data_IF_705294456355
#
_entry.id   IF_705294456355
#
_cell.length_a   1.000
_cell.length_b   1.000
_cell.length_c   1.000
_cell.angle_alpha   90.00
_cell.angle_beta   90.00
_cell.angle_gamma   90.00
#
_symmetry.space_group_name_H-M   'P 1'
#
loop_
_entity.id
_entity.type
_entity.pdbx_description
1 polymer ?
#
# COMPACT_ATOMS: atom_id res chain seq x y z
N UNK A 1 -87.38 -12.11 -60.61
CA UNK A 1 -86.04 -11.17 -61.14
C UNK A 1 -85.54 -11.13 -59.88
N UNK A 2 -84.51 -11.48 -58.93
CA UNK A 2 -83.63 -11.24 -57.80
C UNK A 2 -82.48 -11.80 -58.12
N UNK A 3 -80.98 -11.00 -58.45
CA UNK A 3 -79.75 -11.43 -58.57
C UNK A 3 -79.00 -11.87 -57.20
N UNK A 4 -78.84 -12.80 -56.71
CA UNK A 4 -77.75 -12.77 -55.88
C UNK A 4 -76.70 -12.63 -55.49
N UNK A 5 -76.20 -11.77 -55.04
CA UNK A 5 -74.64 -11.50 -55.24
C UNK A 5 -74.10 -12.30 -53.75
N UNK A 6 -73.06 -13.50 -54.22
CA UNK A 6 -71.90 -13.91 -53.49
C UNK A 6 -71.00 -12.93 -52.46
N UNK A 7 -70.74 -12.26 -51.48
CA UNK A 7 -69.71 -11.89 -51.29
C UNK A 7 -68.81 -12.83 -50.37
N UNK A 8 -67.46 -13.07 -51.33
CA UNK A 8 -66.27 -14.14 -50.50
C UNK A 8 -65.96 -13.28 -49.58
N UNK A 9 -65.87 -14.00 -48.05
CA UNK A 9 -65.06 -13.58 -47.00
C UNK A 9 -63.40 -13.81 -47.12
N UNK A 10 -62.32 -13.25 -47.54
CA UNK A 10 -61.20 -13.62 -47.31
C UNK A 10 -60.98 -13.64 -45.84
N UNK A 11 -60.17 -14.99 -45.20
CA UNK A 11 -59.60 -14.62 -43.91
C UNK A 11 -58.45 -14.15 -43.42
N UNK A 12 -57.88 -12.64 -43.12
CA UNK A 12 -56.46 -12.14 -43.07
C UNK A 12 -55.90 -13.19 -42.12
N UNK A 13 -55.09 -14.15 -42.17
CA UNK A 13 -54.21 -14.38 -41.48
C UNK A 13 -53.00 -13.62 -40.58
N UNK A 14 -53.24 -12.95 -39.58
CA UNK A 14 -52.27 -12.06 -38.52
C UNK A 14 -50.57 -13.00 -38.60
N UNK A 15 -49.96 -13.25 -39.07
CA UNK A 15 -48.93 -13.44 -38.75
C UNK A 15 -48.25 -12.87 -37.70
N UNK A 16 -48.08 -13.03 -36.27
CA UNK A 16 -47.49 -12.34 -35.47
C UNK A 16 -45.74 -12.86 -35.15
N UNK A 17 -45.23 -11.40 -35.66
CA UNK A 17 -43.68 -11.93 -35.52
C UNK A 17 -43.27 -11.85 -34.07
N UNK A 18 -43.22 -12.72 -33.78
CA UNK A 18 -42.78 -12.70 -32.59
C UNK A 18 -41.06 -12.59 -32.39
N UNK A 19 -40.19 -11.23 -32.27
CA UNK A 19 -39.14 -10.23 -32.41
C UNK A 19 -38.27 -11.04 -30.78
N UNK A 20 -37.88 -12.04 -31.46
CA UNK A 20 -36.91 -12.50 -29.94
C UNK A 20 -35.84 -11.35 -30.26
N UNK A 21 -35.58 -10.41 -29.34
CA UNK A 21 -34.93 -9.44 -28.75
C UNK A 21 -34.27 -10.54 -28.09
N UNK A 22 -32.71 -11.02 -29.08
CA UNK A 22 -31.74 -11.66 -27.90
C UNK A 22 -31.20 -10.53 -27.06
N UNK A 23 -31.35 -10.18 -25.33
CA UNK A 23 -30.25 -10.11 -24.58
C UNK A 23 -29.08 -10.05 -24.61
N UNK A 24 -28.37 -9.17 -25.84
CA UNK A 24 -27.13 -9.63 -25.97
C UNK A 24 -26.59 -8.97 -24.17
N UNK A 25 -26.40 -10.71 -23.53
CA UNK A 25 -25.67 -9.73 -22.49
C UNK A 25 -24.50 -8.63 -22.81
N UNK A 26 -24.73 -7.45 -22.21
CA UNK A 26 -23.44 -6.77 -21.96
C UNK A 26 -22.30 -7.30 -20.94
N UNK A 27 -21.29 -8.06 -21.55
CA UNK A 27 -20.38 -8.88 -20.96
C UNK A 27 -19.91 -7.05 -20.80
N UNK A 28 -20.01 -6.39 -19.83
CA UNK A 28 -19.19 -5.32 -19.68
C UNK A 28 -17.45 -5.61 -19.76
N UNK A 29 -16.76 -5.25 -20.39
CA UNK A 29 -15.08 -5.58 -20.25
C UNK A 29 -15.03 -4.69 -19.52
N UNK A 30 -14.64 -5.43 -18.40
CA UNK A 30 -13.81 -4.74 -17.18
C UNK A 30 -12.86 -4.35 -17.37
N UNK A 31 -12.72 -2.59 -17.58
CA UNK A 31 -11.55 -2.34 -18.24
C UNK A 31 -10.46 -2.88 -16.86
N UNK A 32 -9.66 -4.14 -17.38
CA UNK A 32 -8.21 -3.99 -17.05
C UNK A 32 -6.75 -3.49 -16.31
N UNK A 33 -8.02 -2.17 -15.55
CA UNK A 33 -7.00 -1.60 -14.85
C UNK A 33 -5.79 -1.99 -13.98
N UNK A 34 -4.69 -1.40 -14.99
CA UNK A 34 -3.21 -2.70 -14.77
C UNK A 34 -2.86 -2.28 -12.76
N UNK A 35 -2.64 -3.25 -12.26
CA UNK A 35 -2.01 -2.86 -10.57
C UNK A 35 -0.79 -2.42 -11.15
N UNK A 36 -1.38 -1.65 -9.55
CA UNK A 36 -0.04 -0.49 -9.36
C UNK A 36 1.24 -1.29 -8.61
N UNK A 37 2.12 -0.85 -8.39
CA UNK A 37 3.34 -1.47 -7.55
C UNK A 37 3.98 -0.83 -7.31
N UNK A 38 4.11 0.20 -5.91
CA UNK A 38 4.45 1.22 -5.55
C UNK A 38 5.56 1.18 -4.74
N UNK A 39 6.74 1.43 -5.18
CA UNK A 39 8.42 1.47 -4.24
C UNK A 39 8.43 2.44 -2.98
N UNK A 40 8.81 2.26 -1.81
CA UNK A 40 8.98 3.78 -1.09
C UNK A 40 10.82 3.57 -0.93
N UNK A 41 11.03 4.93 -1.47
CA UNK A 41 12.49 5.14 -1.91
C UNK A 41 12.81 6.24 -0.37
N UNK A 42 14.56 5.52 -0.02
CA UNK A 42 14.67 6.05 1.60
C UNK A 42 15.56 7.77 1.13
N UNK A 43 14.73 8.82 1.48
CA UNK A 43 15.46 10.03 0.79
C UNK A 43 15.91 10.64 2.71
N UNK A 44 15.42 10.39 3.57
CA UNK A 44 16.00 10.53 4.56
C UNK A 44 17.26 9.92 4.71
N UNK A 45 17.62 8.48 4.17
CA UNK A 45 19.26 8.73 3.86
C UNK A 45 20.22 9.28 3.29
N UNK A 46 19.78 10.48 2.82
CA UNK A 46 20.70 10.87 2.13
C UNK A 46 20.35 11.24 0.13
N UNK A 47 21.52 10.97 -0.44
CA UNK A 47 21.43 10.82 -1.72
C UNK A 47 21.47 9.04 -2.29
N UNK A 48 20.20 8.98 -2.66
CA UNK A 48 19.62 7.91 -3.53
C UNK A 48 20.05 7.77 -5.04
N UNK A 49 20.84 6.70 -5.02
CA UNK A 49 21.29 6.37 -6.54
C UNK A 49 20.05 5.61 -7.26
N UNK A 50 19.23 6.29 -8.08
CA UNK A 50 18.02 6.45 -8.87
C UNK A 50 18.44 5.54 -9.84
N UNK A 51 19.92 5.02 -10.73
CA UNK A 51 20.63 4.36 -11.44
C UNK A 51 20.24 2.57 -11.13
N UNK A 52 20.33 2.16 -9.55
CA UNK A 52 19.47 1.24 -9.27
C UNK A 52 18.10 0.84 -9.25
N UNK A 53 17.43 1.57 -9.70
CA UNK A 53 15.59 1.58 -10.38
C UNK A 53 15.91 0.90 -11.47
N UNK A 54 14.88 -0.11 -11.73
CA UNK A 54 14.40 -0.57 -13.10
C UNK A 54 13.03 0.35 -12.74
N UNK A 55 12.94 1.48 -13.46
CA UNK A 55 11.47 2.18 -13.74
C UNK A 55 10.21 1.25 -14.32
N UNK A 56 10.99 0.35 -15.53
CA UNK A 56 9.79 -0.18 -15.92
C UNK A 56 8.79 -1.53 -14.92
N UNK A 57 9.19 -1.95 -13.36
CA UNK A 57 8.79 -2.69 -12.79
C UNK A 57 8.29 -2.16 -11.83
N UNK A 58 8.06 -0.49 -12.11
CA UNK A 58 7.98 0.23 -10.92
C UNK A 58 6.20 1.31 -11.53
N UNK A 59 4.96 1.71 -11.08
CA UNK A 59 4.09 2.64 -11.54
C UNK A 59 4.46 3.94 -10.90
N UNK A 60 4.80 3.68 -9.04
CA UNK A 60 4.50 4.71 -8.27
C UNK A 60 6.36 4.36 -7.56
N UNK A 61 6.78 5.90 -6.83
CA UNK A 61 7.60 5.97 -6.45
C UNK A 61 7.22 6.71 -5.17
N UNK A 62 7.29 6.66 -4.12
CA UNK A 62 7.16 7.52 -2.94
C UNK A 62 8.07 8.01 -2.08
N UNK A 63 8.42 9.23 -2.11
CA UNK A 63 9.91 9.16 -1.86
C UNK A 63 9.55 9.84 -0.20
N UNK A 64 10.25 8.94 0.57
CA UNK A 64 9.92 8.72 1.70
C UNK A 64 11.87 9.60 2.72
N UNK A 65 11.48 10.76 3.30
CA UNK A 65 10.23 11.52 3.83
C UNK A 65 10.14 13.37 3.72
N UNK A 66 8.91 13.94 3.67
CA UNK A 66 9.04 15.11 3.84
C UNK A 66 8.52 15.25 5.19
N UNK A 67 8.88 16.16 6.19
CA UNK A 67 8.82 16.14 7.51
C UNK A 67 7.16 17.48 7.08
N UNK A 68 6.75 17.40 8.81
CA UNK A 68 5.93 18.40 8.86
C UNK A 68 6.41 19.48 10.16
N UNK A 69 6.67 20.49 10.18
CA UNK A 69 6.86 21.78 10.61
C UNK A 69 5.79 23.17 11.19
N UNK A 70 5.70 23.10 12.00
CA UNK A 70 4.50 24.49 12.12
C UNK A 70 3.84 25.08 11.09
N UNK A 71 2.65 23.08 10.94
CA UNK A 71 1.44 23.24 10.23
C UNK A 71 2.55 23.56 8.05
N UNK A 72 3.15 23.09 7.90
CA UNK A 72 4.00 23.17 6.70
C UNK A 72 4.43 21.76 6.48
N UNK A 73 4.11 21.11 5.59
CA UNK A 73 5.49 20.03 4.76
C UNK A 73 6.64 20.66 4.44
N UNK A 74 7.89 20.49 4.66
CA UNK A 74 9.19 21.20 4.92
C UNK A 74 9.70 19.77 4.26
N UNK A 75 11.01 20.32 3.24
CA UNK A 75 12.02 19.11 3.47
C UNK A 75 13.27 19.25 4.38
N UNK A 76 13.78 18.27 4.96
CA UNK A 76 14.50 17.81 5.70
C UNK A 76 15.76 18.48 5.48
N UNK A 77 16.35 18.09 4.33
CA UNK A 77 17.67 17.77 4.04
C UNK A 77 17.43 18.69 2.34
N UNK A 78 17.06 19.66 2.11
CA UNK A 78 16.79 21.05 0.87
C UNK A 78 17.85 20.29 -0.09
N UNK A 79 19.39 20.01 0.32
CA UNK A 79 20.33 19.74 -0.70
C UNK A 79 20.21 18.47 -1.45
N UNK A 80 20.36 17.07 -1.07
CA UNK A 80 19.79 15.85 -1.10
C UNK A 80 18.49 15.75 -2.02
N UNK A 81 17.57 16.10 -1.20
CA UNK A 81 16.11 16.19 -1.27
C UNK A 81 15.78 16.43 -3.06
N UNK A 82 16.30 17.82 -3.36
CA UNK A 82 16.41 18.11 -5.03
C UNK A 82 17.17 17.73 -5.63
N UNK A 83 18.52 16.97 -5.42
CA UNK A 83 18.67 16.07 -6.41
C UNK A 83 17.90 14.73 -6.51
N UNK A 84 17.68 14.02 -5.06
CA UNK A 84 17.20 12.54 -5.20
C UNK A 84 15.80 13.08 -6.20
N UNK A 85 14.97 14.43 -6.35
CA UNK A 85 14.01 14.24 -6.93
C UNK A 85 13.86 14.73 -8.41
N UNK A 86 15.19 14.94 -8.40
CA UNK A 86 15.49 15.32 -10.34
C UNK A 86 16.30 14.02 -11.03
N UNK A 87 16.95 13.56 -9.85
CA UNK A 87 17.62 11.58 -10.68
C UNK A 87 16.30 10.83 -10.63
N UNK A 88 15.30 10.93 -9.26
CA UNK A 88 13.90 10.20 -9.79
C UNK A 88 13.07 10.77 -11.00
N UNK A 89 12.63 11.73 -11.33
CA UNK A 89 12.45 12.37 -12.15
C UNK A 89 12.42 11.89 -13.63
N UNK A 90 14.01 11.52 -13.62
CA UNK A 90 14.80 11.49 -14.36
C UNK A 90 14.48 10.08 -15.25
N UNK A 91 13.94 9.23 -14.08
CA UNK A 91 13.53 7.90 -14.48
C UNK A 91 12.49 7.90 -15.49
N UNK A 92 11.53 8.78 -15.70
CA UNK A 92 10.02 8.84 -16.40
C UNK A 92 10.67 9.28 -17.78
N UNK A 93 12.18 9.17 -18.14
CA UNK A 93 12.19 8.96 -19.37
C UNK A 93 12.35 7.38 -19.86
N UNK A 94 12.77 6.63 -19.12
CA UNK A 94 12.50 5.36 -19.50
C UNK A 94 11.13 4.83 -19.05
N UNK A 95 10.28 5.18 -18.37
CA UNK A 95 8.57 4.70 -17.91
C UNK A 95 7.80 6.36 -17.96
N UNK A 96 7.76 6.57 -18.85
CA UNK A 96 7.00 8.07 -19.22
C UNK A 96 5.65 7.73 -18.12
N UNK A 97 4.99 6.95 -18.04
CA UNK A 97 3.82 6.41 -17.01
C UNK A 97 4.23 6.67 -15.29
N UNK A 98 5.56 6.40 -15.64
CA UNK A 98 5.93 6.30 -13.89
C UNK A 98 5.82 7.70 -13.04
N UNK A 99 4.85 8.07 -11.71
CA UNK A 99 4.22 8.43 -11.00
C UNK A 99 5.42 8.81 -9.80
N UNK A 100 5.95 9.99 -9.17
CA UNK A 100 6.90 10.65 -8.38
C UNK A 100 6.30 11.29 -7.34
N UNK A 101 6.07 10.92 -6.20
CA UNK A 101 4.81 11.62 -4.86
C UNK A 101 6.06 11.81 -3.65
N UNK A 102 5.94 12.55 -3.05
CA UNK A 102 6.19 13.14 -2.09
C UNK A 102 5.15 12.14 -0.90
N UNK A 103 6.00 11.73 -0.04
CA UNK A 103 5.95 10.72 1.30
C UNK A 103 5.69 11.94 2.48
N UNK A 104 4.61 11.99 2.99
CA UNK A 104 5.02 12.98 4.86
C UNK A 104 4.45 12.37 5.86
N UNK A 105 5.40 12.54 6.42
CA UNK A 105 5.49 11.77 7.82
C UNK A 105 6.02 10.23 8.00
N UNK A 106 5.85 9.78 8.11
CA UNK A 106 6.48 7.81 8.47
C UNK A 106 6.80 8.18 10.09
N UNK A 107 6.97 6.87 10.84
CA UNK A 107 7.11 6.81 12.37
C UNK A 107 7.97 7.88 12.80
N UNK A 108 9.15 8.55 12.38
CA UNK A 108 9.74 9.98 12.86
C UNK A 108 9.32 10.83 12.93
N UNK A 109 8.96 10.95 11.86
CA UNK A 109 8.13 12.66 11.66
C UNK A 109 6.53 12.74 11.34
N UNK A 110 5.93 12.24 12.51
CA UNK A 110 4.53 11.90 12.81
C UNK A 110 4.12 12.70 13.78
N UNK A 111 4.76 13.43 14.67
CA UNK A 111 4.71 14.28 15.75
C UNK A 111 4.31 15.53 15.51
N UNK A 112 4.08 15.62 14.49
CA UNK A 112 3.32 17.25 14.64
C UNK A 112 2.07 17.41 13.39
N UNK A 113 1.35 16.42 13.09
CA UNK A 113 0.14 16.33 12.30
C UNK A 113 -0.56 16.67 12.72
N UNK A 114 -0.76 16.24 14.12
CA UNK A 114 -2.31 16.10 15.03
C UNK A 114 -2.32 18.18 14.90
N UNK A 115 -1.41 18.47 15.10
CA UNK A 115 -0.97 20.05 15.20
C UNK A 115 -1.38 21.16 13.79
N UNK A 116 -1.03 20.64 12.93
CA UNK A 116 -0.62 20.80 11.63
C UNK A 116 -2.28 20.53 11.32
N UNK A 117 -3.38 19.88 11.74
CA UNK A 117 -4.98 19.62 10.84
C UNK A 117 -5.52 20.02 12.16
N UNK A 118 -5.01 20.60 13.16
CA UNK A 118 -6.37 20.61 14.34
C UNK A 118 -7.22 21.96 13.79
N UNK A 119 -7.00 23.18 12.60
CA UNK A 119 -7.92 23.79 12.57
C UNK A 119 -7.78 24.13 10.92
N UNK A 120 -9.46 24.96 10.72
CA UNK A 120 -9.46 24.95 9.09
C UNK A 120 -8.18 25.36 8.58
N UNK A 121 -7.68 26.81 9.29
CA UNK A 121 -6.23 27.55 8.94
C UNK A 121 -5.48 26.36 8.52
N UNK A 122 -5.12 25.80 9.67
CA UNK A 122 -3.56 25.23 9.90
C UNK A 122 -3.45 23.48 8.90
N UNK A 123 -5.21 23.11 8.42
CA UNK A 123 -4.58 22.20 7.34
C UNK A 123 -4.73 22.95 5.98
N UNK A 124 -5.60 24.28 5.72
CA UNK A 124 -5.22 24.51 4.32
C UNK A 124 -3.54 25.47 4.43
N UNK A 125 -2.90 25.56 5.33
CA UNK A 125 -1.65 25.93 5.03
C UNK A 125 -0.94 24.68 5.08
N UNK A 126 -0.90 23.61 5.73
CA UNK A 126 -0.51 22.08 5.11
C UNK A 126 -0.37 21.62 3.88
N UNK A 127 -1.70 21.85 3.28
CA UNK A 127 -2.22 21.08 2.07
C UNK A 127 -1.82 22.26 1.15
N UNK A 128 -1.45 23.35 1.33
CA UNK A 128 -1.12 24.55 0.68
C UNK A 128 0.43 24.57 0.37
N UNK A 129 1.51 24.02 1.48
CA UNK A 129 2.83 23.73 1.50
C UNK A 129 3.57 22.58 0.80
N UNK A 130 2.55 21.25 0.87
CA UNK A 130 2.32 19.84 0.32
C UNK A 130 2.32 19.85 -0.64
N UNK A 131 1.11 20.63 -1.70
CA UNK A 131 1.36 20.67 -3.28
C UNK A 131 1.95 21.55 -3.33
N UNK A 132 3.12 22.69 -2.65
CA UNK A 132 3.68 23.70 -3.24
C UNK A 132 4.94 22.62 -3.94
N UNK A 133 5.37 22.37 -3.09
CA UNK A 133 6.73 20.91 -3.01
C UNK A 133 6.27 20.44 -4.35
N UNK A 134 5.17 19.34 -4.69
CA UNK A 134 4.59 19.10 -5.35
C UNK A 134 5.03 20.13 -6.68
N UNK A 135 4.17 21.28 -6.55
CA UNK A 135 4.43 21.92 -7.94
C UNK A 135 5.91 22.41 -8.63
N UNK A 136 6.46 22.54 -7.62
CA UNK A 136 7.66 23.01 -7.77
C UNK A 136 9.12 22.22 -8.03
N UNK A 137 8.32 20.66 -7.77
CA UNK A 137 9.65 20.18 -8.40
C UNK A 137 9.00 18.93 -9.17
N UNK A 138 8.31 19.30 -10.00
CA UNK A 138 7.54 18.88 -11.10
C UNK A 138 6.97 17.00 -10.62
N UNK A 139 6.18 16.53 -9.47
CA UNK A 139 5.72 15.63 -8.90
C UNK A 139 4.32 15.08 -9.44
N UNK A 140 4.15 14.04 -8.99
CA UNK A 140 3.05 13.25 -9.50
C UNK A 140 2.03 13.66 -8.36
N UNK A 141 2.22 13.68 -7.08
CA UNK A 141 1.23 14.36 -6.31
C UNK A 141 1.61 13.76 -4.45
N UNK A 142 0.85 13.60 -3.40
CA UNK A 142 1.11 13.13 -2.12
C UNK A 142 0.47 11.97 -1.69
N UNK A 143 1.73 11.76 -0.84
CA UNK A 143 1.16 10.59 0.29
C UNK A 143 1.44 10.73 1.58
N UNK A 144 0.30 10.81 2.63
CA UNK A 144 0.79 10.53 3.69
C UNK A 144 0.67 9.40 4.58
N UNK A 145 1.80 9.69 5.50
CA UNK A 145 1.90 8.28 6.12
C UNK A 145 2.23 8.69 7.90
N UNK A 146 0.87 9.15 8.29
CA UNK A 146 0.62 9.39 9.53
C UNK A 146 0.23 8.64 10.50
N UNK A 147 1.31 8.56 11.43
CA UNK A 147 1.89 7.29 12.65
C UNK A 147 1.87 7.80 13.98
N UNK A 148 0.56 7.90 14.58
CA UNK A 148 -0.80 7.44 14.29
C UNK A 148 -1.70 8.61 14.44
N UNK A 149 -2.92 8.87 13.79
CA UNK A 149 -4.18 10.14 14.40
C UNK A 149 -4.66 9.08 15.42
N UNK A 150 -4.81 9.94 16.27
CA UNK A 150 -5.40 9.78 17.51
C UNK A 150 -5.03 8.55 18.43
N UNK A 151 -3.72 8.06 18.39
CA UNK A 151 -3.28 6.71 18.79
C UNK A 151 -1.65 7.59 19.27
N UNK A 152 -0.96 6.49 19.55
CA UNK A 152 0.22 6.59 20.23
C UNK A 152 1.29 6.31 19.23
N UNK A 153 1.92 6.95 18.86
CA UNK A 153 3.18 6.89 17.74
C UNK A 153 4.79 6.67 18.70
N UNK A 154 5.78 7.41 18.05
CA UNK A 154 7.12 8.24 18.45
C UNK A 154 6.79 9.32 18.28
N UNK A 155 6.65 9.77 19.53
CA UNK A 155 6.59 11.34 20.45
C UNK A 155 5.70 12.15 19.98
N UNK A 156 4.44 11.72 19.01
CA UNK A 156 3.49 12.20 18.46
C UNK A 156 2.48 12.46 19.38
N UNK A 157 1.83 14.07 19.45
CA UNK A 157 0.79 14.18 19.84
C UNK A 157 -0.34 13.57 19.05
N UNK A 158 -1.08 13.59 19.80
CA UNK A 158 -2.32 12.51 19.09
C UNK A 158 -3.66 13.41 20.13
N UNK A 159 -4.59 13.21 19.69
CA UNK A 159 -6.17 13.64 20.22
C UNK A 159 -7.62 13.09 20.03
N UNK A 160 -8.56 13.30 20.46
CA UNK A 160 -9.98 12.77 19.63
C UNK A 160 -10.14 13.40 18.64
N UNK A 161 -9.95 14.60 18.13
CA UNK A 161 -10.00 15.29 17.16
C UNK A 161 -9.44 14.64 15.96
N UNK A 162 -8.77 13.75 16.25
CA UNK A 162 -7.68 13.47 14.98
C UNK A 162 -8.47 12.54 13.67
N UNK A 163 -9.54 12.06 14.30
CA UNK A 163 -10.61 11.01 13.59
C UNK A 163 -11.05 12.02 12.80
N UNK A 164 -11.60 13.32 13.18
CA UNK A 164 -12.26 13.76 12.20
C UNK A 164 -11.49 14.95 11.33
N UNK A 165 -10.28 14.89 11.67
CA UNK A 165 -9.36 15.99 11.20
C UNK A 165 -8.75 15.32 10.36
N UNK A 166 -8.33 13.96 10.49
CA UNK A 166 -7.75 12.51 8.93
C UNK A 166 -8.20 12.71 8.09
N UNK A 167 -9.37 12.56 7.71
CA UNK A 167 -10.73 13.10 7.05
C UNK A 167 -10.59 14.55 6.71
N UNK A 168 -10.62 15.29 7.28
CA UNK A 168 -10.59 16.67 6.46
C UNK A 168 -9.48 17.20 6.13
N UNK A 169 -8.31 16.79 6.49
CA UNK A 169 -6.84 16.98 5.77
C UNK A 169 -6.70 16.22 4.27
N UNK A 170 -7.60 14.95 4.35
CA UNK A 170 -7.57 14.21 2.85
C UNK A 170 -8.40 15.49 2.24
N UNK A 171 -9.51 15.96 2.52
CA UNK A 171 -10.42 16.54 1.96
C UNK A 171 -9.54 18.15 1.42
N UNK A 172 -8.91 18.97 2.33
CA UNK A 172 -8.06 20.01 2.28
C UNK A 172 -6.79 19.84 0.83
N UNK A 173 -6.20 18.42 0.80
CA UNK A 173 -5.58 18.06 0.22
C UNK A 173 -5.70 18.08 -1.28
N UNK A 174 -6.71 17.27 -1.15
CA UNK A 174 -7.57 17.14 -2.80
C UNK A 174 -8.05 18.34 -3.73
N UNK A 175 -8.63 19.12 -2.53
CA UNK A 175 -9.05 20.35 -3.15
C UNK A 175 -7.89 21.19 -3.94
N UNK A 176 -6.57 21.40 -3.12
CA UNK A 176 -5.45 22.19 -3.64
C UNK A 176 -5.15 21.29 -4.69
N UNK A 177 -4.59 20.26 -4.72
CA UNK A 177 -4.28 19.10 -5.93
C UNK A 177 -5.74 19.05 -7.05
N UNK A 178 -6.68 19.36 -6.93
CA UNK A 178 -7.47 19.44 -7.90
C UNK A 178 -7.35 21.05 -8.56
N UNK A 179 -7.06 22.05 -7.47
CA UNK A 179 -6.67 23.20 -8.05
C UNK A 179 -5.29 23.64 -8.87
N UNK A 180 -4.38 22.64 -8.48
CA UNK A 180 -3.21 22.07 -9.67
C UNK A 180 -3.76 22.10 -10.39
N UNK A 181 -3.95 20.94 -10.69
CA UNK A 181 -4.68 20.09 -11.99
C UNK A 181 -5.34 20.81 -12.74
N UNK A 182 -6.58 22.09 -12.33
CA UNK A 182 -7.11 22.90 -12.80
C UNK A 182 -5.61 23.84 -14.09
N UNK A 183 -4.80 23.86 -12.91
CA UNK A 183 -3.84 25.12 -13.57
C UNK A 183 -2.74 24.22 -14.39
N UNK A 184 -2.54 23.20 -14.46
CA UNK A 184 -1.01 22.57 -14.86
C UNK A 184 -1.76 21.74 -16.31
N UNK A 185 -2.68 21.71 -16.19
CA UNK A 185 -3.62 20.31 -17.07
C UNK A 185 -2.96 18.93 -16.63
N UNK A 186 -2.31 18.66 -15.40
CA UNK A 186 -1.94 17.14 -15.35
C UNK A 186 -3.01 16.88 -14.14
N UNK A 187 -3.24 15.44 -13.80
CA UNK A 187 -3.80 14.81 -12.89
C UNK A 187 -2.91 14.35 -12.07
N UNK A 188 -2.92 14.76 -10.40
CA UNK A 188 -2.14 14.32 -9.15
C UNK A 188 -2.69 13.42 -8.64
N UNK A 189 -1.98 12.37 -8.06
CA UNK A 189 -2.89 11.33 -6.72
C UNK A 189 -2.81 11.69 -5.20
N UNK A 190 -3.48 11.83 -4.62
CA UNK A 190 -3.50 10.87 -3.13
C UNK A 190 -3.76 9.73 -2.40
N UNK A 191 -2.90 9.97 -1.94
CA UNK A 191 -2.20 8.33 -0.94
C UNK A 191 -2.20 8.51 0.47
N UNK A 192 -2.22 7.43 1.01
CA UNK A 192 -2.37 7.10 2.49
C UNK A 192 -1.50 5.58 2.67
N UNK A 193 -0.24 6.04 3.32
CA UNK A 193 0.19 4.84 3.97
C UNK A 193 -0.57 4.39 5.55
N UNK A 194 -0.92 3.26 6.05
CA UNK A 194 -2.45 3.56 7.18
C UNK A 194 -2.04 1.59 8.01
N UNK A 195 -1.76 1.36 9.14
CA UNK A 195 -1.36 0.03 9.95
C UNK A 195 -2.53 -0.42 9.48
N UNK A 196 -2.44 -2.06 10.00
CA UNK A 196 -3.83 -3.01 9.60
C UNK A 196 -3.98 -3.62 10.99
N UNK A 197 -3.86 -2.23 12.19
CA UNK A 197 -4.68 -3.18 13.35
C UNK A 197 -6.23 -1.96 13.81
N UNK A 198 -6.86 -3.40 14.19
CA UNK A 198 -8.11 -2.93 14.49
C UNK A 198 -8.55 -1.68 15.05
N UNK A 199 -7.78 -0.96 16.37
CA UNK A 199 -7.62 0.15 16.92
C UNK A 199 -7.99 1.04 15.93
N UNK A 200 -6.69 1.26 14.70
CA UNK A 200 -6.86 2.54 13.83
C UNK A 200 -8.03 3.13 13.40
N UNK A 201 -8.61 1.69 13.05
CA UNK A 201 -9.73 1.54 12.02
C UNK A 201 -11.25 2.20 12.87
N UNK A 202 -10.73 1.74 14.08
CA UNK A 202 -12.56 2.48 15.07
C UNK A 202 -12.54 3.91 15.22
N UNK A 203 -10.96 4.31 15.51
CA UNK A 203 -10.54 5.60 15.63
C UNK A 203 -10.73 6.59 14.35
N UNK A 204 -10.62 5.87 13.46
CA UNK A 204 -10.97 6.30 12.24
C UNK A 204 -12.00 6.72 10.98
N UNK A 205 -12.35 7.46 10.17
CA UNK A 205 -13.55 7.52 8.92
C UNK A 205 -13.03 7.14 7.77
N UNK A 206 -12.27 5.59 7.90
CA UNK A 206 -11.71 5.22 6.92
C UNK A 206 -12.37 5.17 5.59
N UNK A 207 -13.82 4.86 5.07
CA UNK A 207 -14.92 5.20 4.43
C UNK A 207 -14.98 5.83 3.72
N UNK A 208 -15.30 7.15 4.76
CA UNK A 208 -14.94 8.91 4.15
C UNK A 208 -13.89 9.23 3.79
N UNK A 209 -12.77 8.90 4.47
CA UNK A 209 -11.40 9.38 4.03
C UNK A 209 -11.26 9.03 2.56
N UNK A 210 -11.32 7.32 2.28
CA UNK A 210 -10.98 6.95 1.06
C UNK A 210 -11.44 7.27 0.03
N UNK A 211 -12.67 8.69 -0.08
CA UNK A 211 -13.25 8.76 -1.19
C UNK A 211 -12.29 10.42 -1.67
N UNK A 212 -11.51 10.77 -1.29
CA UNK A 212 -10.44 11.33 -1.63
C UNK A 212 -9.17 10.99 -2.00
N UNK A 213 -8.89 9.72 -1.55
CA UNK A 213 -7.75 9.40 -1.83
C UNK A 213 -7.79 8.10 -3.52
N UNK A 214 -6.68 7.78 -3.88
CA UNK A 214 -6.51 7.39 -5.17
C UNK A 214 -6.15 5.95 -4.44
N UNK A 215 -5.33 5.90 -3.60
CA UNK A 215 -4.89 4.64 -2.90
C UNK A 215 -5.09 4.61 -1.61
N UNK A 216 -5.21 3.60 -0.88
CA UNK A 216 -4.59 3.17 0.76
C UNK A 216 -3.86 2.21 1.10
N UNK A 217 -2.67 2.48 0.88
CA UNK A 217 -1.00 1.40 1.44
C UNK A 217 -1.32 0.60 2.44
N UNK A 218 -1.95 -0.38 2.48
CA UNK A 218 -1.83 -1.31 3.71
C UNK A 218 -0.23 -1.45 4.18
N UNK A 219 0.23 -0.96 5.25
CA UNK A 219 1.24 -1.63 5.76
C UNK A 219 1.14 -3.23 6.58
N UNK A 220 0.88 -3.97 5.75
CA UNK A 220 0.64 -5.35 6.22
C UNK A 220 1.76 -5.92 6.37
N UNK A 221 2.74 -5.19 7.42
CA UNK A 221 4.09 -5.63 7.97
C UNK A 221 4.07 -5.36 9.49
N UNK A 222 5.40 -5.68 10.28
CA UNK A 222 5.81 -5.40 11.51
C UNK A 222 4.45 -6.21 12.71
N UNK A 223 3.51 -7.19 12.60
CA UNK A 223 2.94 -7.75 13.36
C UNK A 223 3.11 -7.74 14.79
N UNK A 224 4.68 -7.94 14.79
CA UNK A 224 5.19 -8.60 15.62
C UNK A 224 6.34 -7.79 16.18
N UNK A 225 6.65 -6.94 16.82
CA UNK A 225 7.44 -5.99 16.84
C UNK A 225 7.79 -5.32 18.48
N UNK A 226 7.11 -5.97 19.16
CA UNK A 226 7.43 -5.66 20.83
C UNK A 226 8.20 -6.56 21.46
N UNK A 227 8.96 -7.70 20.95
CA UNK A 227 10.14 -8.53 21.46
C UNK A 227 10.04 -9.80 22.60
N UNK A 228 8.49 -9.52 22.83
CA UNK A 228 7.93 -10.34 23.84
C UNK A 228 7.63 -12.26 23.64
N UNK A 229 7.17 -12.15 22.50
CA UNK A 229 6.84 -13.31 21.61
C UNK A 229 6.89 -12.91 19.60
N UNK A 230 8.26 -13.48 19.57
CA UNK A 230 8.29 -13.30 17.98
C UNK A 230 7.30 -14.68 16.98
N UNK A 231 6.59 -13.72 16.00
CA UNK A 231 5.64 -14.41 14.66
C UNK A 231 6.11 -13.78 13.44
N UNK A 232 5.50 -14.73 12.46
CA UNK A 232 5.47 -14.16 11.26
C UNK A 232 5.11 -12.35 11.23
N UNK A 233 5.85 -11.50 10.47
CA UNK A 233 5.92 -9.86 10.87
C UNK A 233 5.02 -9.57 9.62
N UNK A 234 4.26 -9.94 8.61
CA UNK A 234 4.24 -10.31 7.12
C UNK A 234 3.39 -11.54 6.41
N UNK A 235 2.77 -12.23 7.44
CA UNK A 235 2.05 -12.93 7.23
C UNK A 235 0.41 -12.87 5.93
N UNK A 236 0.26 -13.80 5.06
CA UNK A 236 -1.16 -13.26 4.32
C UNK A 236 -2.29 -13.41 5.07
N UNK A 237 -1.94 -15.02 5.73
CA UNK A 237 -3.13 -15.30 6.63
C UNK A 237 -2.81 -15.56 8.08
N UNK A 238 -4.11 -15.81 8.81
CA UNK A 238 -3.70 -16.32 10.49
C UNK A 238 -2.56 -17.40 10.50
N UNK A 239 -2.08 -17.52 11.48
CA UNK A 239 -1.03 -19.35 11.69
C UNK A 239 -1.78 -19.68 12.57
N UNK A 240 -2.10 -20.70 12.77
CA UNK A 240 -2.51 -21.51 13.43
C UNK A 240 -2.80 -21.28 14.90
N UNK A 241 -1.24 -21.05 15.48
CA UNK A 241 -0.67 -20.93 16.86
C UNK A 241 -0.96 -19.61 17.23
N UNK A 242 -1.31 -18.71 17.06
CA UNK A 242 -1.15 -17.35 17.52
C UNK A 242 -2.82 -16.98 18.02
N UNK A 243 -2.02 -15.95 19.22
CA UNK A 243 -3.74 -15.53 19.83
C UNK A 243 -3.87 -14.05 19.02
N UNK A 244 -2.90 -13.02 18.34
CA UNK A 244 -2.66 -12.71 17.48
C UNK A 244 -3.20 -12.70 16.20
N UNK A 245 -4.51 -12.30 15.50
CA UNK A 245 -4.78 -12.99 14.26
C UNK A 245 -4.38 -12.01 13.16
N UNK A 246 -3.55 -11.08 12.97
CA UNK A 246 -3.27 -10.00 12.62
C UNK A 246 -2.34 -10.58 11.08
N UNK A 247 -2.97 -10.07 9.78
CA UNK A 247 -2.84 -10.67 8.89
C UNK A 247 -2.82 -9.56 7.70
N UNK A 248 -2.38 -9.59 6.63
CA UNK A 248 -2.89 -9.04 5.20
C UNK A 248 -4.49 -9.02 4.46
N UNK A 249 -4.97 -10.88 5.09
CA UNK A 249 -6.18 -10.89 4.93
C UNK A 249 -7.28 -9.81 5.87
N UNK A 250 -6.65 -10.06 7.73
CA UNK A 250 -7.40 -9.54 7.70
C UNK A 250 -7.75 -7.91 7.96
N UNK A 251 -6.24 -7.55 7.60
CA UNK A 251 -6.61 -6.13 6.81
C UNK A 251 -7.48 -5.61 5.95
N UNK A 252 -7.40 -6.41 4.98
CA UNK A 252 -8.45 -6.22 4.13
C UNK A 252 -9.99 -6.33 3.78
N UNK A 253 -9.82 -7.47 5.41
CA UNK A 253 -11.09 -7.59 5.24
C UNK A 253 -12.17 -6.63 6.48
N UNK A 254 -10.89 -5.84 7.30
CA UNK A 254 -11.42 -5.13 8.33
C UNK A 254 -11.33 -3.31 7.62
N UNK A 255 -10.80 -3.26 6.67
CA UNK A 255 -10.91 -2.02 5.62
C UNK A 255 -11.98 -1.98 4.93
N UNK A 256 -11.87 -3.47 4.19
CA UNK A 256 -13.83 -3.24 3.48
C UNK A 256 -14.61 -3.08 4.30
N UNK A 257 -14.74 -3.60 5.09
CA UNK A 257 -15.82 -3.24 6.16
C UNK A 257 -15.93 -2.06 6.18
N UNK A 258 -14.85 -1.31 6.52
CA UNK A 258 -15.20 0.31 7.17
C UNK A 258 -15.81 0.39 5.89
N UNK A 259 -15.36 0.51 5.08
CA UNK A 259 -15.83 0.76 3.48
C UNK A 259 -15.22 1.79 2.79
N UNK A 260 -13.66 0.91 2.78
CA UNK A 260 -13.02 1.23 1.50
C UNK A 260 -13.06 0.22 0.82
N UNK A 261 -13.50 0.72 -0.35
CA UNK A 261 -13.44 0.27 -2.03
C UNK A 261 -12.21 -1.06 -2.10
N UNK A 262 -12.47 -1.88 -2.38
CA UNK A 262 -11.06 -3.31 -2.62
C UNK A 262 -10.19 -2.75 -3.41
N UNK A 263 -10.52 -2.06 -4.51
CA UNK A 263 -9.81 -1.51 -5.54
C UNK A 263 -9.02 0.12 -5.41
N UNK A 264 -9.49 0.17 -4.14
CA UNK A 264 -8.20 1.24 -3.81
C UNK A 264 -7.09 0.89 -2.71
N UNK A 265 -7.36 -0.04 -2.45
CA UNK A 265 -6.54 -0.92 -1.54
C UNK A 265 -5.15 -1.79 -2.04
N UNK A 266 -3.82 -1.53 -1.84
CA UNK A 266 -2.95 -1.91 -2.07
C UNK A 266 -2.13 -2.50 -1.05
N UNK A 267 -1.47 -3.81 -0.82
CA UNK A 267 -0.97 -4.66 -0.32
C UNK A 267 0.18 -4.35 -0.16
N UNK A 268 0.74 -4.05 1.37
CA UNK A 268 2.25 -3.47 1.69
C UNK A 268 3.25 -5.43 1.90
N UNK A 269 4.15 -5.28 1.77
CA UNK A 269 4.96 -5.80 1.42
C UNK A 269 6.76 -5.50 2.11
N UNK A 270 6.68 -6.06 3.26
CA UNK A 270 8.27 -5.41 3.65
C UNK A 270 9.40 -6.14 2.76
N UNK A 271 10.62 -5.59 2.45
CA UNK A 271 11.76 -6.06 1.79
C UNK A 271 12.70 -6.59 3.00
N UNK A 272 12.33 -6.55 3.85
CA UNK A 272 13.09 -6.16 4.61
C UNK A 272 12.39 -7.92 5.95
N UNK A 273 13.76 -8.39 6.19
CA UNK A 273 13.39 -9.26 7.87
C UNK A 273 13.25 -9.16 9.11
N UNK A 274 12.46 -9.42 9.67
CA UNK A 274 13.01 -9.33 11.46
C UNK A 274 13.37 -10.53 12.20
N UNK A 275 14.19 -10.06 13.40
CA UNK A 275 15.46 -11.76 13.96
C UNK A 275 14.88 -11.21 15.53
N UNK A 276 15.56 -12.45 15.90
CA UNK A 276 15.16 -12.69 17.30
C UNK A 276 16.40 -13.95 17.71
N UNK A 277 16.42 -13.89 19.18
CA UNK A 277 16.93 -14.69 19.94
C UNK A 277 16.19 -15.77 20.82
N UNK A 278 15.53 -16.76 20.54
CA UNK A 278 14.94 -17.13 20.80
C UNK A 278 15.26 -18.01 22.68
N UNK A 279 14.34 -18.03 23.70
CA UNK A 279 14.67 -18.76 25.15
C UNK A 279 14.58 -20.51 24.46
N UNK A 280 14.03 -20.73 23.61
CA UNK A 280 13.63 -22.66 23.68
C UNK A 280 13.72 -22.57 22.16
N UNK A 281 14.05 -23.80 21.92
CA UNK A 281 14.34 -24.48 20.43
C UNK A 281 12.80 -24.72 19.76
N UNK A 282 11.65 -24.89 20.56
CA UNK A 282 9.79 -25.01 20.48
C UNK A 282 9.37 -24.21 19.34
N UNK A 283 9.11 -25.43 18.55
CA UNK A 283 8.11 -24.82 17.29
C UNK A 283 9.34 -23.73 16.43
N UNK A 284 10.55 -23.94 16.59
CA UNK A 284 11.92 -23.02 15.91
C UNK A 284 11.78 -21.72 15.71
N UNK A 285 10.70 -21.16 17.04
CA UNK A 285 10.65 -19.88 17.88
C UNK A 285 9.17 -19.46 17.74
N UNK A 286 9.03 -19.69 16.33
CA UNK A 286 7.35 -19.09 16.25
C UNK A 286 6.21 -19.23 17.23
N UNK A 287 5.99 -18.18 17.62
CA UNK A 287 4.99 -17.88 18.59
C UNK A 287 5.59 -18.40 19.71
N UNK A 288 6.79 -18.09 19.68
CA UNK A 288 7.82 -18.23 21.24
C UNK A 288 8.18 -17.18 21.86
N UNK A 289 8.75 -17.29 23.07
CA UNK A 289 9.31 -15.61 24.33
C UNK A 289 10.19 -15.85 23.47
N UNK A 290 10.43 -14.41 23.33
CA UNK A 290 12.11 -14.01 22.75
C UNK A 290 12.90 -13.82 24.07
N UNK A 291 14.16 -14.37 23.68
CA UNK A 291 15.18 -13.94 24.71
C UNK A 291 15.86 -12.58 24.45
N UNK A 292 16.22 -12.17 23.38
CA UNK A 292 16.66 -11.19 22.44
C UNK A 292 16.55 -10.83 21.45
N UNK A 293 16.11 -9.11 20.63
CA UNK A 293 15.93 -8.70 19.33
C UNK A 293 17.29 -9.19 18.73
N UNK A 294 17.26 -9.24 17.65
CA UNK A 294 18.45 -9.47 17.08
C UNK A 294 18.26 -8.21 15.98
N UNK A 295 19.02 -7.95 14.97
CA UNK A 295 19.18 -6.99 13.59
C UNK A 295 18.60 -7.86 12.74
N UNK A 296 17.79 -6.96 12.64
CA UNK A 296 16.83 -6.99 11.14
C UNK A 296 17.61 -6.81 9.97
N UNK A 297 17.45 -7.53 8.46
CA UNK A 297 17.94 -7.56 7.64
C UNK A 297 17.07 -6.87 6.26
N UNK A 298 17.70 -6.59 4.90
CA UNK A 298 17.64 -6.57 3.76
C UNK A 298 17.30 -7.65 2.96
N UNK A 299 16.33 -8.02 2.07
CA UNK A 299 15.90 -9.34 1.54
C UNK A 299 17.41 -9.38 0.62
N UNK A 300 18.24 -8.35 0.30
CA UNK A 300 18.62 -9.01 -0.80
C UNK A 300 20.34 -9.52 0.22
N UNK A 301 20.46 -9.31 1.57
CA UNK A 301 21.52 -9.84 2.67
C UNK A 301 20.73 -11.52 3.04
N UNK A 302 19.54 -11.80 3.18
CA UNK A 302 18.83 -12.81 3.44
C UNK A 302 19.14 -13.51 2.85
N UNK A 303 19.06 -13.21 1.26
CA UNK A 303 19.14 -14.22 0.30
C UNK A 303 20.45 -14.49 -0.02
N UNK A 304 21.19 -13.32 -0.02
CA UNK A 304 22.58 -14.02 -0.85
C UNK A 304 23.57 -14.63 0.55
N UNK A 305 23.09 -14.17 1.88
CA UNK A 305 24.37 -14.03 2.92
C UNK A 305 23.65 -15.70 4.25
N UNK A 306 22.19 -14.95 4.43
CA UNK A 306 21.38 -16.02 5.81
C UNK A 306 21.17 -17.27 4.80
N UNK A 307 20.78 -17.23 3.70
CA UNK A 307 20.44 -18.11 3.07
C UNK A 307 20.86 -19.86 2.90
N UNK A 308 22.28 -18.89 2.70
CA UNK A 308 23.47 -19.89 2.34
C UNK A 308 24.53 -20.01 3.81
N UNK A 309 23.98 -19.33 4.66
CA UNK A 309 24.97 -19.65 5.90
C UNK A 309 24.62 -20.59 7.00
N UNK A 310 25.86 -21.61 7.15
CA UNK A 310 25.77 -22.65 7.40
C UNK A 310 24.69 -22.88 8.86
N UNK A 311 24.09 -23.60 9.41
CA UNK A 311 22.80 -23.33 10.65
C UNK A 311 21.71 -22.70 10.88
N UNK A 312 21.65 -22.34 9.38
CA UNK A 312 20.21 -21.07 8.60
C UNK A 312 19.64 -22.88 7.91
N UNK A 313 18.08 -22.96 8.29
CA UNK A 313 16.99 -23.49 7.50
C UNK A 313 15.93 -22.96 7.02
N UNK A 314 15.69 -22.65 6.06
CA UNK A 314 14.05 -22.54 5.56
C UNK A 314 12.73 -23.24 5.43
N UNK A 315 12.07 -22.92 6.27
CA UNK A 315 11.08 -23.32 6.74
C UNK A 315 9.77 -22.41 5.44
N UNK A 316 8.66 -22.94 5.74
CA UNK A 316 6.95 -22.62 5.14
C UNK A 316 6.14 -23.07 5.77
N UNK A 317 5.49 -21.76 6.18
CA UNK A 317 4.07 -21.80 6.98
C UNK A 317 3.06 -21.81 5.70
N UNK A 318 2.75 -23.21 5.76
CA UNK A 318 1.64 -23.30 4.87
C UNK A 318 0.26 -22.55 5.08
N UNK A 319 0.01 -22.26 6.33
CA UNK A 319 -1.61 -21.50 6.86
C UNK A 319 -0.99 -20.22 6.52
N UNK A 320 0.21 -20.04 7.18
CA UNK A 320 0.35 -18.42 7.03
C UNK A 320 0.71 -17.35 5.98
N UNK A 321 1.36 -19.00 4.91
CA UNK A 321 1.44 -18.10 3.84
C UNK A 321 3.07 -17.52 4.28
N UNK A 322 3.97 -17.70 4.77
CA UNK A 322 4.90 -16.68 4.87
C UNK A 322 6.21 -18.06 5.16
N UNK A 323 7.62 -17.57 4.23
CA UNK A 323 8.79 -18.03 4.88
C UNK A 323 9.11 -17.76 6.59
N UNK A 324 10.30 -18.51 6.79
CA UNK A 324 11.28 -17.93 7.82
C UNK A 324 12.41 -19.02 7.61
N UNK A 325 13.18 -18.35 8.54
CA UNK A 325 14.68 -19.11 8.83
C UNK A 325 14.61 -19.50 10.06
N UNK A 326 15.31 -20.80 10.44
CA UNK A 326 15.68 -21.08 11.79
C UNK A 326 17.02 -21.79 11.72
N UNK A 327 17.67 -21.05 13.02
CA UNK A 327 18.78 -21.68 13.36
C UNK A 327 18.78 -22.48 14.43
N UNK A 328 19.01 -23.55 14.68
CA UNK A 328 18.53 -24.76 15.67
C UNK A 328 19.94 -24.18 16.59
N UNK A 329 21.40 -23.69 16.41
CA UNK A 329 21.98 -23.97 17.08
C UNK A 329 22.28 -22.50 17.86
N UNK A 330 22.25 -21.55 17.56
CA UNK A 330 22.13 -20.49 17.70
C UNK A 330 20.52 -19.77 18.64
N UNK A 331 19.73 -20.49 17.92
CA UNK A 331 18.02 -20.27 18.30
C UNK A 331 17.74 -18.99 17.87
N UNK A 332 18.15 -18.58 16.88
CA UNK A 332 18.05 -17.50 15.75
C UNK A 332 16.86 -17.66 15.08
N UNK A 333 15.70 -17.13 15.25
CA UNK A 333 14.86 -16.86 14.00
C UNK A 333 14.50 -15.46 13.39
N UNK A 334 14.78 -15.99 11.68
CA UNK A 334 14.27 -14.78 11.14
C UNK A 334 12.80 -15.05 10.11
N UNK A 335 12.09 -13.87 9.84
CA UNK A 335 11.34 -13.72 9.87
C UNK A 335 10.98 -12.48 8.34
N UNK A 336 10.64 -12.89 7.37
CA UNK A 336 10.74 -12.43 6.31
C UNK A 336 9.93 -12.63 4.30
N UNK A 337 9.52 -11.99 4.08
CA UNK A 337 8.86 -12.12 2.36
C UNK A 337 10.02 -12.48 1.20
N UNK A 338 9.72 -13.81 0.62
CA UNK A 338 10.58 -14.15 -0.37
C UNK A 338 9.82 -14.72 -1.88
N UNK A 339 10.17 -15.12 -2.70
CA UNK A 339 9.42 -14.78 -3.76
C UNK A 339 8.41 -15.76 -4.12
N UNK A 340 8.33 -16.89 -3.30
CA UNK A 340 6.90 -17.75 -2.99
C UNK A 340 6.00 -17.52 -2.32
N UNK A 341 6.36 -16.24 -1.00
CA UNK A 341 5.20 -15.69 -0.26
C UNK A 341 4.42 -14.46 -1.57
N UNK A 342 5.81 -13.96 -2.32
CA UNK A 342 5.35 -13.02 -3.28
C UNK A 342 4.40 -13.27 -4.08
N UNK A 343 4.58 -14.31 -4.86
CA UNK A 343 3.38 -15.23 -5.67
C UNK A 343 2.10 -15.31 -4.71
N UNK A 344 2.24 -15.72 -3.99
CA UNK A 344 1.17 -15.92 -3.06
C UNK A 344 0.22 -14.56 -2.86
N UNK A 345 0.92 -13.72 -2.44
CA UNK A 345 0.27 -12.29 -1.84
C UNK A 345 -0.33 -11.63 -3.32
N UNK A 346 0.41 -12.06 -4.69
CA UNK A 346 0.07 -11.38 -5.74
C UNK A 346 -1.44 -12.12 -6.50
N UNK A 347 -1.26 -13.36 -5.98
CA UNK A 347 -2.63 -14.15 -6.36
C UNK A 347 -3.72 -13.50 -5.72
N UNK A 348 -3.79 -12.95 -4.18
CA UNK A 348 -4.42 -13.18 -3.46
C UNK A 348 -4.50 -11.14 -4.36
N UNK A 349 -3.90 -10.54 -4.25
CA UNK A 349 -4.33 -9.18 -4.91
C UNK A 349 -4.72 -9.06 -6.07
N UNK A 350 -4.89 -9.95 -6.97
CA UNK A 350 -5.62 -10.50 -7.98
C UNK A 350 -7.08 -11.14 -7.93
N UNK A 351 -7.07 -12.26 -6.82
CA UNK A 351 -8.55 -12.54 -6.64
C UNK A 351 -9.13 -11.88 -5.96
N UNK A 352 -8.92 -10.61 -5.04
CA UNK A 352 -9.41 -10.05 -4.26
C UNK A 352 -10.18 -8.64 -4.97
N UNK A 353 -9.49 -7.97 -6.03
CA UNK A 353 -9.33 -7.49 -7.07
C UNK A 353 -9.08 -5.72 -6.45
N UNK A 354 -7.90 -6.15 -5.41
CA UNK A 354 -6.92 -4.51 -5.30
C UNK A 354 -6.36 -3.84 -5.81
N UNK A 355 -6.24 -2.81 -5.85
CA UNK A 355 -5.20 -1.97 -6.57
C UNK A 355 -4.03 -2.57 -6.89
N UNK A 356 -3.61 -2.92 -5.89
CA UNK A 356 -1.88 -3.89 -6.13
C UNK A 356 -1.51 -3.69 -5.30
N UNK A 357 0.38 -3.96 -5.19
CA UNK A 357 1.21 -3.56 -3.91
C UNK A 357 1.77 -2.87 -3.81
N UNK A 358 2.41 -2.25 -2.35
CA UNK A 358 3.26 -1.90 -2.10
C UNK A 358 4.32 -2.01 -1.62
N UNK A 359 5.92 -1.25 -0.98
CA UNK A 359 6.50 -2.33 -0.49
C UNK A 359 7.16 -1.36 0.22
N UNK A 360 8.06 -1.80 1.32
CA UNK A 360 9.01 -1.00 2.50
C UNK A 360 10.39 -1.32 2.25
N UNK A 361 11.24 -1.13 1.87
CA UNK A 361 11.76 -0.23 1.03
C UNK A 361 12.43 -0.60 -0.18
N UNK A 362 12.70 0.26 -0.80
CA UNK A 362 13.52 0.16 -2.07
C UNK A 362 15.06 -0.53 -2.01
N UNK A 363 15.81 0.50 -0.99
CA UNK A 363 16.99 0.11 -0.41
C UNK A 363 17.19 -1.10 0.28
N UNK A 364 16.46 -2.08 0.71
CA UNK A 364 16.46 -3.36 1.25
C UNK A 364 16.70 -4.33 0.28
N UNK A 365 16.46 -4.28 -1.01
CA UNK A 365 16.19 -5.17 -1.72
C UNK A 365 17.37 -4.45 -3.05
N UNK A 366 18.49 -3.90 -3.00
CA UNK A 366 19.04 -3.73 -4.30
C UNK A 366 19.18 -4.38 -5.68
N UNK A 367 19.17 -6.02 -5.25
CA UNK A 367 19.29 -6.59 -6.94
C UNK A 367 17.76 -6.94 -7.25
N UNK A 368 16.94 -6.27 -6.43
CA UNK A 368 15.36 -6.34 -7.59
C UNK A 368 14.75 -7.73 -7.61
N UNK A 369 15.52 -8.88 -6.49
CA UNK A 369 15.22 -9.82 -6.68
C UNK A 369 12.80 -9.81 -6.23
N UNK A 370 12.50 -9.35 -5.26
CA UNK A 370 11.15 -9.21 -4.66
C UNK A 370 10.50 -8.14 -5.63
N UNK A 371 10.92 -7.27 -5.78
CA UNK A 371 10.06 -6.54 -7.43
C UNK A 371 10.22 -7.43 -8.20
N UNK A 372 11.40 -8.07 -8.79
CA UNK A 372 11.07 -8.69 -10.33
C UNK A 372 10.00 -9.96 -9.72
N UNK A 373 9.62 -10.54 -8.86
CA UNK A 373 8.91 -11.57 -8.58
C UNK A 373 7.52 -10.76 -8.54
N UNK A 374 7.68 -9.17 -8.14
CA UNK A 374 6.29 -9.09 -7.97
C UNK A 374 5.60 -8.85 -9.32
N UNK A 375 6.52 -8.55 -10.53
CA UNK A 375 6.29 -8.44 -12.00
C UNK A 375 5.90 -9.30 -12.47
N UNK A 376 6.43 -10.54 -12.23
CA UNK A 376 6.13 -11.70 -12.80
C UNK A 376 4.78 -12.65 -12.55
N UNK A 377 4.64 -12.06 -11.32
CA UNK A 377 3.20 -12.74 -10.66
C UNK A 377 2.09 -11.49 -10.63
N UNK A 378 2.36 -10.45 -10.66
CA UNK A 378 1.46 -9.00 -10.85
C UNK A 378 0.50 -9.14 -12.11
N UNK A 379 1.28 -9.32 -13.01
CA UNK A 379 0.95 -9.44 -15.07
C UNK A 379 0.83 -10.66 -15.12
#
# INVERSE_FOLDING_TARGET
MLKSRLTALIPLFFVALISCKSEKEQTQTRDDKKKVVIGYVPGYAGMFDATTIDADKLTHINYAFVNVQDSVAVLTNIETDTVNFRMLNGLKNVNPALKLMISIGGWSWSENFSDAVLTETSRKKFSQSSVAIVEQYDLDGVDIDWEYPGLRGEDNVFRPEDKQNFTLMFQSLREELDALSQKTGKTYELTTAIPCFQEFIDITEMGKASQYLDYVNLMSYDFYVNGEIAGHHSNLYPAESYENEDSGHRAYQAYTSAGVPAEKLVLGIPFYGRSWFMKTNENRGINRAVDSVARGAGYTFIKDSLLTKPGFTRYWDDKAKAPYLWNEQTRQLVVYDDEESIKVKCAYVKEKDMAGVMFWQYASDPKEYLVTAINEHLY
#
